data_IF_557768664342
#
_entry.id   IF_557768664342
#
_cell.length_a   1.000
_cell.length_b   1.000
_cell.length_c   1.000
_cell.angle_alpha   90.00
_cell.angle_beta   90.00
_cell.angle_gamma   90.00
#
_symmetry.space_group_name_H-M   'P 1'
#
loop_
_entity.id
_entity.type
_entity.pdbx_description
1 polymer ?
#
# COMPACT_ATOMS: atom_id res chain seq x y z
N UNK A 1 -12.08 -0.26 -23.68
CA UNK A 1 -11.91 0.70 -22.20
C UNK A 1 -11.31 2.14 -22.80
N UNK A 2 -12.14 3.08 -22.02
CA UNK A 2 -11.64 4.17 -22.42
C UNK A 2 -10.22 4.70 -21.66
N UNK A 3 -9.29 5.95 -22.43
CA UNK A 3 -8.46 6.30 -21.53
C UNK A 3 -8.24 7.07 -20.01
N UNK A 4 -9.84 7.98 -20.51
CA UNK A 4 -10.09 8.94 -19.24
C UNK A 4 -10.67 7.87 -17.83
N UNK A 5 -11.15 7.03 -17.90
CA UNK A 5 -11.38 5.63 -17.46
C UNK A 5 -10.38 4.64 -16.28
N UNK A 6 -9.79 5.10 -17.20
CA UNK A 6 -8.09 4.40 -16.38
C UNK A 6 -7.47 5.13 -15.98
N UNK A 7 -7.60 6.71 -16.22
CA UNK A 7 -7.00 7.50 -15.43
C UNK A 7 -7.87 7.91 -14.27
N UNK A 8 -9.43 7.92 -14.40
CA UNK A 8 -10.08 8.21 -12.82
C UNK A 8 -9.83 6.81 -12.13
N UNK A 9 -9.45 5.99 -12.51
CA UNK A 9 -9.06 4.79 -11.55
C UNK A 9 -7.66 4.73 -10.59
N UNK A 10 -6.81 5.26 -12.19
CA UNK A 10 -5.64 6.12 -11.27
C UNK A 10 -5.42 6.81 -9.96
N UNK A 11 -6.42 7.96 -10.60
CA UNK A 11 -6.38 9.29 -9.46
C UNK A 11 -7.39 8.46 -8.09
N UNK A 12 -8.42 7.19 -8.43
CA UNK A 12 -8.57 6.81 -7.15
C UNK A 12 -8.11 5.69 -6.45
N UNK A 13 -6.72 5.22 -7.18
CA UNK A 13 -6.13 4.69 -6.23
C UNK A 13 -5.22 5.45 -5.45
N UNK A 14 -4.71 6.81 -6.37
CA UNK A 14 -3.42 7.14 -5.36
C UNK A 14 -4.71 8.22 -4.64
N UNK A 15 -5.78 8.73 -4.52
CA UNK A 15 -6.88 8.97 -2.95
C UNK A 15 -7.01 7.62 -2.26
N UNK A 16 -6.97 6.79 -2.54
CA UNK A 16 -6.72 5.63 -1.69
C UNK A 16 -6.51 5.80 -1.17
N UNK A 17 -4.98 5.17 -1.68
CA UNK A 17 -3.59 5.53 -1.04
C UNK A 17 -3.12 6.12 0.00
N UNK A 18 -3.64 7.68 -0.26
CA UNK A 18 -3.25 8.36 0.67
C UNK A 18 -4.06 8.67 2.14
N UNK A 19 -5.63 8.29 1.59
CA UNK A 19 -6.62 7.75 2.79
C UNK A 19 -6.11 7.08 3.90
N UNK A 20 -5.38 5.67 3.20
CA UNK A 20 -4.78 4.83 4.02
C UNK A 20 -3.64 4.80 4.61
N UNK A 21 -2.75 5.68 4.45
CA UNK A 21 -1.90 6.25 5.01
C UNK A 21 -2.39 7.03 6.07
N UNK A 22 -3.16 7.97 5.83
CA UNK A 22 -3.51 9.01 6.82
C UNK A 22 -4.14 8.54 7.81
N UNK A 23 -5.21 7.32 7.89
CA UNK A 23 -5.92 6.26 8.57
C UNK A 23 -5.00 5.62 9.38
N UNK A 24 -3.78 5.28 8.89
CA UNK A 24 -2.72 4.33 9.47
C UNK A 24 -1.64 5.59 10.38
N UNK A 25 -1.86 6.53 9.88
CA UNK A 25 -1.06 7.64 10.95
C UNK A 25 -1.85 8.33 12.18
N UNK A 26 -3.42 8.00 12.05
CA UNK A 26 -4.15 8.48 13.00
C UNK A 26 -3.78 7.19 13.98
N UNK A 27 -4.43 5.81 13.51
CA UNK A 27 -4.10 4.99 14.14
C UNK A 27 -3.27 4.37 14.92
N UNK A 28 -1.63 5.24 14.60
CA UNK A 28 -0.68 5.04 15.40
C UNK A 28 -0.94 5.95 16.66
N UNK A 29 -1.54 7.54 16.55
CA UNK A 29 -1.86 8.44 17.98
C UNK A 29 -3.15 7.78 18.43
N UNK A 30 -3.91 7.38 17.96
CA UNK A 30 -5.54 7.07 18.70
C UNK A 30 -5.42 5.52 18.74
N UNK A 31 -5.63 5.19 20.13
CA UNK A 31 -6.10 3.80 20.20
C UNK A 31 -7.49 3.56 20.33
N UNK A 32 -8.26 3.99 20.69
CA UNK A 32 -9.79 4.15 20.21
C UNK A 32 -10.28 4.49 19.08
N UNK A 33 -10.50 3.31 18.58
CA UNK A 33 -10.76 3.69 17.21
C UNK A 33 -12.67 3.78 17.25
N UNK A 34 -12.87 4.58 16.45
CA UNK A 34 -14.71 4.96 16.28
C UNK A 34 -14.71 4.23 14.70
N UNK A 35 -16.29 3.75 14.84
CA UNK A 35 -16.67 3.19 13.62
C UNK A 35 -15.98 3.60 12.21
N UNK A 36 -16.48 5.08 12.75
CA UNK A 36 -16.14 6.15 11.30
C UNK A 36 -14.72 5.89 10.58
N UNK A 37 -13.69 5.72 11.49
CA UNK A 37 -12.07 5.00 10.75
C UNK A 37 -12.35 3.69 10.38
N UNK A 38 -13.06 2.80 10.60
CA UNK A 38 -13.33 1.61 9.98
C UNK A 38 -14.03 1.73 8.54
N UNK A 39 -14.50 2.38 8.32
CA UNK A 39 -15.56 2.26 7.15
C UNK A 39 -14.61 3.01 6.05
N UNK A 40 -13.81 4.22 6.91
CA UNK A 40 -12.57 4.70 6.33
C UNK A 40 -11.22 4.13 5.34
N UNK A 41 -11.09 3.30 6.01
CA UNK A 41 -10.10 2.30 6.07
C UNK A 41 -10.97 0.98 4.67
N UNK A 42 -11.80 0.82 5.14
CA UNK A 42 -12.71 -0.04 4.06
C UNK A 42 -12.96 0.87 2.92
N UNK A 43 -13.54 2.21 2.65
CA UNK A 43 -13.59 2.77 1.35
C UNK A 43 -11.67 3.08 1.04
N UNK A 44 -10.51 3.24 1.29
CA UNK A 44 -9.56 3.22 1.29
C UNK A 44 -8.82 2.30 0.58
N UNK A 45 -9.16 0.78 1.00
CA UNK A 45 -8.65 -0.43 0.69
C UNK A 45 -9.36 -0.51 -0.60
N UNK A 46 -10.71 -0.37 -0.42
CA UNK A 46 -11.64 -0.52 -2.25
C UNK A 46 -11.03 0.25 -2.83
N UNK A 47 -10.87 1.63 -2.66
CA UNK A 47 -10.37 3.00 -3.81
C UNK A 47 -9.14 2.49 -4.38
N UNK A 48 -8.21 1.87 -3.31
CA UNK A 48 -6.74 1.77 -3.69
C UNK A 48 -6.51 0.71 -4.17
N UNK A 49 -7.34 -0.33 -4.22
CA UNK A 49 -7.34 -1.83 -5.30
C UNK A 49 -8.34 -2.01 -6.26
N UNK A 50 -8.95 -1.23 -6.41
CA UNK A 50 -10.06 -0.83 -7.65
C UNK A 50 -8.74 -0.31 -9.44
N UNK A 51 -7.56 0.64 -8.90
CA UNK A 51 -6.79 0.97 -9.86
C UNK A 51 -5.44 0.39 -9.81
N UNK A 52 -5.16 -0.07 -8.84
CA UNK A 52 -3.94 -0.78 -8.55
C UNK A 52 -3.32 -1.54 -9.60
N UNK A 53 -4.06 -2.54 -9.62
CA UNK A 53 -3.89 -3.25 -11.35
C UNK A 53 -3.80 -2.68 -12.39
N UNK A 54 -4.43 -1.41 -12.90
CA UNK A 54 -4.44 -0.62 -13.51
C UNK A 54 -3.04 0.03 -13.98
N UNK A 55 -2.83 0.73 -12.78
CA UNK A 55 -1.69 1.38 -12.11
C UNK A 55 -0.29 0.24 -12.64
N UNK A 56 -0.02 -0.78 -12.47
CA UNK A 56 0.68 -1.36 -12.68
C UNK A 56 0.88 -2.50 -13.75
N UNK A 57 0.20 -1.89 -14.44
CA UNK A 57 0.21 -2.23 -15.75
C UNK A 57 -0.39 -3.80 -16.30
N UNK A 58 -1.20 -4.55 -15.27
CA UNK A 58 -1.78 -5.56 -15.27
C UNK A 58 -2.94 -5.90 -15.98
N UNK A 59 -3.60 -4.68 -16.53
CA UNK A 59 -4.73 -4.75 -17.12
C UNK A 59 -4.85 -3.97 -17.92
N UNK A 60 -5.30 -4.64 -19.44
CA UNK A 60 -5.84 -3.38 -20.61
C UNK A 60 -6.70 -2.34 -20.18
N UNK A 61 -6.66 -1.12 -21.00
CA UNK A 61 -5.37 -0.87 -21.84
C UNK A 61 -4.07 -0.58 -22.18
N UNK A 62 -3.66 -0.07 -20.68
CA UNK A 62 -2.02 -0.02 -20.43
C UNK A 62 -1.34 -1.14 -20.28
N UNK A 63 -2.15 -2.17 -21.26
CA UNK A 63 -0.97 -3.50 -21.00
C UNK A 63 0.08 -3.23 -21.60
N UNK A 64 1.64 -3.25 -20.76
CA UNK A 64 2.83 -3.01 -21.39
C UNK A 64 3.11 -3.87 -20.55
N UNK A 65 4.48 -4.56 -21.12
CA UNK A 65 5.19 -5.90 -20.94
C UNK A 65 6.29 -4.67 -19.44
N UNK A 66 6.50 -4.20 -19.78
CA UNK A 66 7.70 -3.09 -19.30
C UNK A 66 7.19 -2.76 -17.58
N UNK A 67 5.67 -2.27 -17.98
CA UNK A 67 5.27 -1.97 -16.62
C UNK A 67 4.67 -2.70 -15.98
N UNK A 68 4.08 -4.03 -16.43
CA UNK A 68 3.51 -4.88 -15.93
C UNK A 68 5.10 -6.18 -14.90
N UNK A 69 6.22 -5.82 -15.54
CA UNK A 69 7.48 -6.13 -15.24
C UNK A 69 7.79 -5.44 -13.43
N UNK A 70 7.78 -4.44 -14.03
CA UNK A 70 8.19 -3.23 -13.01
C UNK A 70 7.17 -3.14 -11.59
N UNK A 71 5.90 -3.22 -12.03
CA UNK A 71 4.45 -3.26 -10.93
C UNK A 71 4.52 -4.65 -10.51
N UNK A 72 4.93 -5.91 -11.24
CA UNK A 72 5.31 -7.19 -10.43
C UNK A 72 6.67 -7.30 -9.35
N UNK A 73 7.64 -6.78 -9.73
CA UNK A 73 8.47 -6.95 -9.12
C UNK A 73 7.95 -5.21 -7.67
N UNK A 74 7.87 -4.32 -7.54
CA UNK A 74 7.50 -3.75 -7.06
C UNK A 74 6.19 -3.96 -6.33
N UNK A 75 5.60 -4.72 -6.18
CA UNK A 75 4.69 -5.29 -5.51
C UNK A 75 5.38 -6.74 -4.48
N UNK A 76 5.96 -7.46 -5.23
CA UNK A 76 6.81 -8.49 -4.60
C UNK A 76 7.61 -7.78 -3.46
N UNK A 77 8.56 -6.95 -3.56
CA UNK A 77 9.11 -6.04 -3.23
C UNK A 77 8.27 -5.39 -1.82
N UNK A 78 7.46 -4.72 -1.87
CA UNK A 78 6.66 -4.37 -0.86
C UNK A 78 5.72 -5.27 0.10
N UNK A 79 5.85 -6.47 -0.57
CA UNK A 79 5.20 -7.87 0.36
C UNK A 79 6.21 -7.92 1.29
N UNK A 80 7.56 -8.43 0.21
CA UNK A 80 8.09 -8.58 1.36
C UNK A 80 8.84 -7.67 2.51
N UNK A 81 8.58 -6.44 1.81
CA UNK A 81 8.83 -5.55 3.01
C UNK A 81 7.59 -5.09 4.62
N UNK A 82 6.66 -5.75 3.68
CA UNK A 82 5.58 -5.92 5.14
C UNK A 82 5.59 -7.08 5.84
N UNK A 83 6.02 -8.33 5.39
CA UNK A 83 6.85 -9.53 5.94
C UNK A 83 7.75 -9.43 6.94
N UNK A 84 8.38 -8.45 6.45
CA UNK A 84 9.58 -7.90 7.43
C UNK A 84 9.17 -7.08 8.84
N UNK A 85 8.16 -6.43 8.38
CA UNK A 85 7.57 -5.53 9.17
C UNK A 85 6.88 -6.16 10.44
N UNK A 86 5.83 -7.64 9.87
CA UNK A 86 4.89 -8.31 10.98
C UNK A 86 5.73 -9.23 11.96
N UNK A 87 7.34 -9.81 10.83
CA UNK A 87 7.76 -10.28 11.97
C UNK A 87 8.56 -9.33 13.31
N UNK A 88 9.22 -8.37 12.50
CA UNK A 88 9.52 -7.63 13.01
C UNK A 88 8.60 -6.93 14.39
N UNK A 89 7.22 -6.60 14.37
CA UNK A 89 6.55 -6.50 15.13
C UNK A 89 6.37 -6.94 15.99
N UNK A 90 6.12 -8.75 15.62
CA UNK A 90 6.01 -10.36 16.39
C UNK A 90 7.37 -10.33 17.52
N UNK A 91 8.83 -10.12 16.70
CA UNK A 91 9.90 -10.35 17.39
C UNK A 91 9.99 -9.39 18.89
N UNK A 92 9.58 -7.71 18.35
CA UNK A 92 9.87 -7.03 19.36
C UNK A 92 8.89 -6.36 20.18
N UNK A 93 7.22 -6.79 19.82
CA UNK A 93 6.31 -6.44 20.76
C UNK A 93 5.69 -7.11 21.09
N UNK A 94 5.96 -8.82 20.87
CA UNK A 94 5.08 -9.94 20.88
C UNK A 94 5.93 -10.86 22.03
N UNK A 95 6.73 -11.45 21.31
CA UNK A 95 7.39 -12.43 22.12
C UNK A 95 8.80 -12.22 22.95
N UNK A 96 9.26 -10.84 22.36
CA UNK A 96 10.78 -10.58 22.93
C UNK A 96 10.72 -9.57 23.75
N UNK A 97 9.70 -8.96 23.72
CA UNK A 97 9.60 -7.35 24.15
C UNK A 97 9.19 -7.17 25.44
N UNK A 98 9.58 -6.19 26.23
CA UNK A 98 8.70 -5.85 27.28
C UNK A 98 7.59 -4.36 26.97
N UNK A 99 7.59 -4.08 26.33
CA UNK A 99 7.01 -2.74 25.29
C UNK A 99 5.78 -3.94 24.10
N UNK A 100 4.18 -3.69 24.64
CA UNK A 100 3.01 -3.77 23.60
C UNK A 100 3.15 -2.91 22.45
N UNK A 101 2.56 -3.11 21.44
CA UNK A 101 1.99 -2.29 20.43
C UNK A 101 0.69 -2.78 20.84
N UNK A 102 -0.41 -1.61 20.34
CA UNK A 102 -1.63 -1.88 20.34
C UNK A 102 -2.40 -2.16 18.69
N UNK A 103 -3.21 -3.30 18.77
CA UNK A 103 -4.05 -3.97 17.63
C UNK A 103 -3.95 -2.33 16.54
N UNK A 104 -4.61 -1.50 17.12
CA UNK A 104 -4.79 -0.40 15.43
C UNK A 104 -3.07 0.12 15.71
N UNK A 105 -2.20 0.67 16.28
CA UNK A 105 -0.87 1.00 15.78
C UNK A 105 -0.28 0.26 15.00
N UNK A 106 -0.57 -1.42 15.27
CA UNK A 106 0.45 -2.84 14.56
C UNK A 106 -0.49 -2.85 13.09
N UNK A 107 -1.84 -2.27 12.69
CA UNK A 107 -2.14 -2.52 11.24
C UNK A 107 -1.91 -0.84 10.89
N UNK A 108 -1.91 0.01 11.46
CA UNK A 108 -1.25 1.67 11.29
C UNK A 108 0.22 1.28 10.67
N UNK A 109 1.06 1.01 11.19
CA UNK A 109 2.21 0.73 10.40
C UNK A 109 2.09 -0.45 9.10
N UNK A 110 1.16 -1.07 9.01
CA UNK A 110 1.01 -2.37 7.94
C UNK A 110 0.55 -1.31 6.67
N UNK A 111 -0.33 -0.42 7.02
CA UNK A 111 -1.39 0.05 5.74
C UNK A 111 -0.37 1.18 5.56
N UNK A 112 0.61 1.94 6.68
CA UNK A 112 1.62 3.32 5.79
C UNK A 112 2.29 2.22 4.93
N UNK A 113 3.54 1.18 5.56
CA UNK A 113 4.17 0.46 5.14
C UNK A 113 4.12 -0.38 3.62
N UNK A 114 2.79 -0.62 3.76
CA UNK A 114 2.28 -1.41 1.63
C UNK A 114 2.46 -0.22 1.22
N UNK A 115 1.06 0.92 1.18
CA UNK A 115 1.13 1.84 0.57
C UNK A 115 2.97 2.47 -0.03
N UNK A 116 2.99 3.14 0.64
CA UNK A 116 4.80 3.78 0.92
C UNK A 116 5.56 2.84 0.37
N UNK A 117 5.59 1.67 0.03
CA UNK A 117 6.68 0.55 -0.29
C UNK A 117 6.17 0.28 -1.84
N UNK A 118 4.76 0.05 -2.00
CA UNK A 118 4.43 -0.19 -3.18
C UNK A 118 4.78 0.94 -4.02
N UNK A 119 4.58 2.49 -3.75
CA UNK A 119 4.90 3.37 -4.21
C UNK A 119 6.72 3.27 -4.73
N UNK A 120 7.19 3.55 -3.58
CA UNK A 120 8.72 3.59 -3.60
C UNK A 120 9.43 2.42 -4.36
N UNK A 121 9.07 1.53 -4.50
CA UNK A 121 9.54 0.58 -5.11
C UNK A 121 9.04 0.18 -6.87
N UNK A 122 7.88 0.84 -7.14
CA UNK A 122 7.69 1.09 -8.59
C UNK A 122 8.23 2.17 -8.98
N UNK A 123 8.70 3.27 -7.90
CA UNK A 123 9.06 4.77 -8.40
C UNK A 123 10.98 4.15 -8.52
N UNK A 124 11.59 2.96 -8.15
CA UNK A 124 12.75 2.81 -7.78
C UNK A 124 13.29 1.52 -9.00
N UNK A 125 12.46 1.06 -8.93
CA UNK A 125 12.76 -0.37 -10.45
C UNK A 125 12.44 0.69 -11.14
N UNK A 126 11.10 1.15 -11.96
CA UNK A 126 11.15 2.75 -12.76
C UNK A 126 12.26 3.09 -13.26
N UNK A 127 12.54 3.48 -12.87
CA UNK A 127 14.35 4.28 -13.02
C UNK A 127 15.26 3.86 -13.14
N UNK A 128 15.49 2.48 -13.07
CA UNK A 128 16.73 1.00 -13.53
C UNK A 128 16.39 0.62 -15.12
N UNK A 129 14.83 1.07 -15.41
CA UNK A 129 14.23 0.77 -16.37
C UNK A 129 14.93 1.69 -17.70
N UNK A 130 15.51 2.75 -17.25
CA UNK A 130 15.94 4.19 -18.18
C UNK A 130 17.43 4.17 -18.39
N UNK A 131 18.31 3.24 -18.07
CA UNK A 131 19.91 3.02 -18.36
C UNK A 131 20.23 1.86 -18.95
N UNK A 132 19.27 1.22 -19.80
CA UNK A 132 19.18 1.04 -20.86
C UNK A 132 19.28 0.92 -22.23
#
# INVERSE_FOLDING_TARGET
MTVDLVRARTISMLLGGILLVACGVLMIFIENLDEILWLEIMLGVGLFGTGLFEYLGLRQPLKDERVARIGTLAMTYSWYTVLILVISIALVFGMGGGYKISMPQAIGAILIVMVVSTFGFNWYVGREGDVE
#
